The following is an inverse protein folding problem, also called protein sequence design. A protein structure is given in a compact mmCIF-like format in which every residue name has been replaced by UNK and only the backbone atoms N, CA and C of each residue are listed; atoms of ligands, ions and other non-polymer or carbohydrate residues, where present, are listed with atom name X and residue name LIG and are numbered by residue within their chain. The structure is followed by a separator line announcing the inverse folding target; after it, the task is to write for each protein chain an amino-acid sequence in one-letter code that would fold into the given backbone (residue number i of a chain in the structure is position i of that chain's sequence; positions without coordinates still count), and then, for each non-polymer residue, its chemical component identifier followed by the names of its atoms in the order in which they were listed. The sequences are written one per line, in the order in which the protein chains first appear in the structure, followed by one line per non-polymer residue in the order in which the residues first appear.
data_IF_329276922939
#
_entry.id   IF_329276922939
#
_cell.length_a   1.000
_cell.length_b   1.000
_cell.length_c   1.000
_cell.angle_alpha   90.00
_cell.angle_beta   90.00
_cell.angle_gamma   90.00
#
_symmetry.space_group_name_H-M   'P 1'
#
loop_
_entity.id
_entity.type
_entity.pdbx_description
1 polymer ?
#
# COMPACT_ATOMS: atom_id res chain seq x y z
N UNK A 1 -31.15 -5.16 14.85
CA UNK A 1 -29.79 -4.13 14.62
C UNK A 1 -30.24 -3.36 13.26
N UNK A 2 -29.69 -3.77 12.65
CA UNK A 2 -29.80 -3.88 10.79
C UNK A 2 -31.02 -2.81 10.59
N UNK A 3 -32.14 -3.11 11.38
CA UNK A 3 -33.47 -2.73 11.16
C UNK A 3 -33.78 -1.34 11.23
N UNK A 4 -33.45 -1.54 12.61
CA UNK A 4 -33.01 0.06 13.74
C UNK A 4 -32.76 1.12 12.86
N UNK A 5 -31.33 0.75 12.46
CA UNK A 5 -30.82 2.05 11.33
C UNK A 5 -31.50 2.41 9.94
N UNK A 6 -32.02 1.37 9.60
CA UNK A 6 -32.36 1.96 8.26
C UNK A 6 -34.20 2.91 8.81
N UNK A 7 -34.95 2.31 9.88
CA UNK A 7 -35.92 3.24 10.12
C UNK A 7 -35.72 4.49 10.20
N UNK A 8 -34.27 5.01 11.11
CA UNK A 8 -33.46 5.65 11.45
C UNK A 8 -33.09 6.76 10.12
N UNK A 9 -32.68 6.05 9.05
CA UNK A 9 -32.38 6.66 8.23
C UNK A 9 -33.59 7.42 7.03
N UNK A 10 -34.75 6.87 7.49
CA UNK A 10 -36.30 6.86 6.78
C UNK A 10 -36.81 8.12 7.41
N UNK A 11 -36.29 8.33 8.50
CA UNK A 11 -37.21 9.35 9.67
C UNK A 11 -36.28 10.76 9.95
N UNK A 12 -34.87 11.03 9.86
CA UNK A 12 -34.21 11.96 9.42
C UNK A 12 -33.01 11.91 8.36
N UNK A 13 -33.60 12.56 6.70
CA UNK A 13 -32.75 12.72 5.79
C UNK A 13 -31.66 12.96 5.88
N UNK A 14 -31.58 13.80 6.47
CA UNK A 14 -29.87 14.52 7.00
C UNK A 14 -28.96 13.66 7.21
N UNK A 15 -29.20 12.29 7.85
CA UNK A 15 -28.48 11.13 8.34
C UNK A 15 -27.82 10.59 7.04
N UNK A 16 -28.47 11.10 5.50
CA UNK A 16 -27.90 10.01 4.45
C UNK A 16 -26.75 10.18 3.95
N UNK A 17 -26.51 11.90 4.09
CA UNK A 17 -24.85 11.78 3.35
C UNK A 17 -24.19 11.65 4.31
N UNK A 18 -24.27 11.67 5.63
CA UNK A 18 -23.19 11.49 6.54
C UNK A 18 -22.79 9.81 6.29
N UNK A 19 -23.79 9.23 6.04
CA UNK A 19 -23.55 7.12 5.98
C UNK A 19 -22.81 7.22 4.83
N UNK A 20 -23.04 7.91 3.84
CA UNK A 20 -22.20 7.82 2.49
C UNK A 20 -21.08 8.26 2.57
N UNK A 21 -20.39 9.40 2.90
CA UNK A 21 -19.02 9.75 3.31
C UNK A 21 -18.57 8.48 4.35
N UNK A 22 -18.82 8.20 5.49
CA UNK A 22 -18.51 6.73 6.41
C UNK A 22 -18.17 5.52 5.34
N UNK A 23 -18.93 5.33 4.99
CA UNK A 23 -19.48 4.09 4.06
C UNK A 23 -18.40 4.15 2.99
N UNK A 24 -18.31 5.05 2.06
CA UNK A 24 -17.89 5.30 1.14
C UNK A 24 -16.10 5.59 1.44
N UNK A 25 -16.06 6.09 2.55
CA UNK A 25 -14.28 5.90 3.01
C UNK A 25 -13.95 4.51 3.78
N UNK A 26 -14.91 3.84 4.12
CA UNK A 26 -14.21 2.62 4.74
C UNK A 26 -14.35 1.73 3.75
N UNK A 27 -15.08 1.58 2.26
CA UNK A 27 -15.29 1.18 1.14
C UNK A 27 -13.62 1.27 -0.07
N UNK A 28 -13.46 2.76 0.41
CA UNK A 28 -12.60 3.23 -0.27
C UNK A 28 -10.81 2.72 0.40
N UNK A 29 -10.96 3.13 1.52
CA UNK A 29 -10.11 2.35 2.34
C UNK A 29 -9.55 0.38 2.27
N UNK A 30 -10.68 -0.46 2.52
CA UNK A 30 -10.68 -1.57 1.92
C UNK A 30 -10.26 -1.73 0.60
N UNK A 31 -10.71 -1.43 0.05
CA UNK A 31 -10.69 -1.29 -1.67
C UNK A 31 -8.95 -1.04 -1.74
N UNK A 32 -8.22 -0.22 -1.00
CA UNK A 32 -6.63 0.35 -1.08
C UNK A 32 -6.13 -0.83 -0.22
N UNK A 33 -6.79 -1.30 0.22
CA UNK A 33 -5.59 -2.54 1.39
C UNK A 33 -6.07 -3.89 0.76
N UNK A 34 -7.38 -4.15 -0.33
CA UNK A 34 -6.83 -5.46 -1.01
C UNK A 34 -5.98 -5.35 -1.92
N UNK A 35 -6.10 -4.16 -2.52
CA UNK A 35 -5.59 -4.08 -3.95
C UNK A 35 -3.94 -4.09 -3.04
N UNK A 36 -3.49 -4.03 -1.87
CA UNK A 36 -2.27 -4.07 -1.45
C UNK A 36 -1.79 -4.91 -1.43
N UNK A 37 -2.91 -5.63 -0.45
CA UNK A 37 -2.76 -7.47 -0.68
C UNK A 37 -2.60 -8.29 -1.64
N UNK A 38 -3.05 -7.43 -2.48
CA UNK A 38 -2.57 -8.78 -3.96
C UNK A 38 -1.15 -8.30 -4.63
N UNK A 39 -0.59 -7.54 -3.98
CA UNK A 39 0.26 -7.12 -4.62
C UNK A 39 1.45 -8.22 -4.71
N UNK A 40 2.85 -8.46 -4.93
CA UNK A 40 3.61 -9.81 -5.77
C UNK A 40 4.27 -9.70 -4.44
N UNK A 41 4.30 -9.12 -3.65
CA UNK A 41 5.06 -9.44 -2.08
C UNK A 41 4.49 -10.20 -1.24
N UNK A 42 3.01 -10.14 -1.34
CA UNK A 42 2.15 -10.53 -0.41
C UNK A 42 1.49 -11.89 -0.52
N UNK A 43 1.89 -13.16 0.26
CA UNK A 43 2.11 -14.45 -0.02
C UNK A 43 0.83 -14.97 0.84
N UNK A 44 -0.38 -15.15 0.17
CA UNK A 44 -1.66 -15.92 0.46
C UNK A 44 -1.56 -17.45 0.65
N UNK A 45 -0.71 -17.89 0.02
CA UNK A 45 -0.70 -19.48 -0.13
C UNK A 45 0.19 -20.07 1.77
N UNK A 46 -1.15 -20.22 1.76
CA UNK A 46 -1.00 -21.02 3.23
C UNK A 46 -0.51 -22.30 3.22
N UNK A 47 -1.26 -23.65 2.34
CA UNK A 47 -1.41 -24.90 1.98
C UNK A 47 -0.09 -25.31 1.14
N UNK A 48 0.49 -24.61 -0.11
CA UNK A 48 1.33 -25.05 -1.30
C UNK A 48 2.48 -24.69 -0.85
N UNK A 49 3.37 -23.60 0.02
CA UNK A 49 4.43 -23.32 -0.12
C UNK A 49 4.82 -22.72 1.10
N UNK A 50 4.86 -23.30 2.49
CA UNK A 50 5.39 -23.25 3.65
C UNK A 50 6.44 -22.37 4.34
N UNK A 51 7.00 -22.13 2.66
CA UNK A 51 8.57 -21.33 2.84
C UNK A 51 8.62 -20.38 1.59
N UNK A 52 8.06 -19.16 2.09
CA UNK A 52 7.87 -18.03 1.09
C UNK A 52 9.23 -17.70 -0.10
N UNK A 53 10.27 -17.62 0.38
CA UNK A 53 11.75 -17.60 -0.28
C UNK A 53 12.26 -19.24 -1.40
N UNK A 54 11.18 -19.72 -1.17
CA UNK A 54 11.43 -20.65 -2.85
C UNK A 54 11.15 -20.09 -4.43
N UNK A 55 10.49 -19.15 -3.99
CA UNK A 55 9.83 -18.20 -5.26
C UNK A 55 10.30 -17.24 -5.35
N UNK A 56 11.17 -16.81 -4.50
CA UNK A 56 11.83 -15.34 -5.14
C UNK A 56 13.20 -15.83 -5.90
N UNK A 57 13.07 -15.13 -7.56
CA UNK A 57 13.80 -15.41 -8.65
C UNK A 57 14.54 -14.07 -8.01
N UNK A 58 16.48 -14.28 -8.35
CA UNK A 58 17.06 -14.07 -8.01
C UNK A 58 17.34 -12.23 -8.58
N UNK A 59 16.77 -12.05 -9.61
CA UNK A 59 15.81 -11.42 -10.74
C UNK A 59 15.03 -10.04 -9.93
N UNK A 60 14.29 -10.60 -8.51
CA UNK A 60 13.98 -9.55 -7.57
C UNK A 60 14.77 -8.26 -7.10
N UNK A 61 15.47 -7.70 -7.80
CA UNK A 61 16.40 -6.79 -7.13
C UNK A 61 15.86 -5.26 -7.18
N UNK A 62 15.21 -4.85 -6.22
CA UNK A 62 14.83 -3.29 -5.92
C UNK A 62 15.85 -2.40 -6.30
N UNK A 63 16.05 -2.04 -7.29
CA UNK A 63 16.94 -0.80 -7.66
C UNK A 63 17.01 0.43 -7.04
N UNK A 64 17.59 0.15 -5.59
CA UNK A 64 17.39 1.33 -4.61
C UNK A 64 18.66 2.49 -4.00
N UNK A 65 19.70 2.25 -5.03
CA UNK A 65 20.73 2.40 -5.10
C UNK A 65 21.56 2.98 -5.83
N UNK A 66 20.79 3.38 -7.05
CA UNK A 66 21.45 4.43 -8.37
C UNK A 66 21.75 6.05 -8.01
N UNK A 67 20.97 6.29 -6.66
CA UNK A 67 21.05 8.16 -6.90
C UNK A 67 21.99 8.58 -6.11
N UNK A 68 22.09 7.54 -4.43
CA UNK A 68 23.19 7.62 -4.04
C UNK A 68 24.76 7.67 -4.12
N UNK A 69 25.02 6.57 -5.18
CA UNK A 69 26.40 6.43 -5.92
C UNK A 69 26.56 7.95 -6.91
N UNK A 70 25.76 8.41 -7.44
CA UNK A 70 26.36 9.13 -8.34
C UNK A 70 26.72 10.37 -7.42
N UNK A 71 26.18 10.76 -6.36
CA UNK A 71 26.14 12.05 -4.96
C UNK A 71 27.25 11.68 -4.81
N UNK A 72 27.71 10.59 -4.43
CA UNK A 72 29.42 10.14 -3.34
C UNK A 72 30.18 10.22 -4.61
N UNK A 73 30.28 9.97 -5.86
CA UNK A 73 31.33 10.50 -6.99
C UNK A 73 31.41 11.48 -7.56
N UNK A 74 30.85 12.26 -7.26
CA UNK A 74 30.70 14.03 -7.43
C UNK A 74 31.30 14.87 -6.70
N UNK A 75 31.20 13.80 -5.40
CA UNK A 75 31.68 15.05 -3.94
C UNK A 75 33.33 14.77 -4.17
N UNK A 76 33.58 13.42 -4.43
CA UNK A 76 35.37 13.05 -4.73
C UNK A 76 35.81 14.01 -5.43
N UNK A 77 35.04 14.24 -6.98
CA UNK A 77 35.16 15.08 -7.71
C UNK A 77 35.82 16.34 -7.10
N UNK A 78 34.45 16.72 -6.62
CA UNK A 78 35.10 18.74 -6.42
C UNK A 78 36.14 18.17 -5.56
N UNK A 79 36.22 17.72 -4.40
CA UNK A 79 37.69 17.32 -3.39
C UNK A 79 39.21 17.61 -4.12
N UNK A 80 39.44 17.12 -5.35
CA UNK A 80 40.20 16.50 -6.15
C UNK A 80 41.06 18.03 -7.05
N UNK A 81 40.06 19.15 -7.45
CA UNK A 81 40.14 20.11 -8.17
C UNK A 81 40.72 21.30 -7.33
N UNK A 82 40.98 21.21 -6.11
CA UNK A 82 41.28 22.08 -5.30
C UNK A 82 43.05 22.21 -4.63
N UNK A 83 43.09 20.74 -4.79
CA UNK A 83 44.91 20.14 -4.49
C UNK A 83 45.71 20.31 -6.17
#
# INVERSE_FOLDING_TARGET
MLSTVSRQLKSHPALVPLFIFIGGGMCMSGAYLVRLAMGPHVSWNRNGNPEPWNKTAPTQQHKGGSRVRVAAEVSTEEGNRFL
#
